data_IF_094793843495
#
_entry.id   IF_094793843495
#
_cell.length_a   1.000
_cell.length_b   1.000
_cell.length_c   1.000
_cell.angle_alpha   90.00
_cell.angle_beta   90.00
_cell.angle_gamma   90.00
#
_symmetry.space_group_name_H-M   'P 1'
#
loop_
_entity.id
_entity.type
_entity.pdbx_description
1 polymer ?
#
# COMPACT_ATOMS: atom_id res chain seq x y z
N UNK A 1 6.16 27.88 -21.30
CA UNK A 1 5.95 28.14 -20.58
C UNK A 1 6.15 27.62 -19.80
N UNK A 2 5.88 27.94 -20.16
CA UNK A 2 5.31 28.05 -19.69
C UNK A 2 5.47 27.43 -19.35
N UNK A 3 5.36 27.02 -19.93
CA UNK A 3 5.50 27.05 -19.02
C UNK A 3 5.53 26.50 -18.56
N UNK A 4 5.09 26.49 -18.76
CA UNK A 4 4.84 25.96 -18.43
C UNK A 4 5.07 25.73 -17.37
N UNK A 5 5.18 25.22 -17.76
CA UNK A 5 5.08 25.41 -17.11
C UNK A 5 4.18 25.06 -17.23
N UNK A 6 3.68 24.54 -17.85
CA UNK A 6 3.59 24.85 -17.34
C UNK A 6 3.76 24.15 -16.79
N UNK A 7 3.46 23.46 -17.39
CA UNK A 7 3.51 23.83 -16.86
C UNK A 7 3.80 22.45 -16.48
N UNK A 8 3.25 22.46 -16.57
CA UNK A 8 3.04 22.28 -15.80
C UNK A 8 3.20 21.84 -15.43
N UNK A 9 3.28 21.70 -15.57
CA UNK A 9 2.43 21.04 -15.07
C UNK A 9 1.96 20.82 -14.33
N UNK A 10 2.11 20.42 -14.95
CA UNK A 10 1.32 20.01 -14.69
C UNK A 10 1.17 19.58 -13.93
N UNK A 11 1.52 19.36 -15.09
CA UNK A 11 0.79 19.15 -14.12
C UNK A 11 0.62 18.97 -14.09
N UNK A 12 0.97 18.52 -14.23
CA UNK A 12 0.49 18.62 -13.95
C UNK A 12 0.28 18.16 -13.45
N UNK A 13 -0.31 18.61 -14.03
CA UNK A 13 -0.68 18.78 -13.80
C UNK A 13 -1.05 17.68 -13.12
N UNK A 14 -0.86 17.78 -13.04
CA UNK A 14 -1.90 17.66 -11.97
C UNK A 14 -2.60 16.16 -11.92
N UNK A 15 -2.22 15.57 -13.07
CA UNK A 15 -2.88 14.08 -12.93
C UNK A 15 -2.57 13.11 -10.83
N UNK A 16 -3.61 12.73 -10.67
CA UNK A 16 -3.53 11.94 -9.64
C UNK A 16 -3.02 10.11 -10.03
N UNK A 17 -1.79 9.59 -9.67
CA UNK A 17 -1.84 8.28 -9.54
C UNK A 17 -2.17 7.55 -8.80
N UNK A 18 -3.22 6.45 -9.11
CA UNK A 18 -3.31 5.41 -7.56
C UNK A 18 -2.72 4.30 -7.80
N UNK A 19 -2.19 3.58 -7.13
CA UNK A 19 -1.23 2.56 -6.88
C UNK A 19 -2.34 1.61 -6.00
N UNK A 20 -2.08 0.28 -6.34
CA UNK A 20 -2.65 -0.71 -5.56
C UNK A 20 -2.15 -1.57 -5.09
N UNK A 21 -1.71 -2.62 -4.29
CA UNK A 21 -1.44 -3.53 -3.48
C UNK A 21 -1.95 -4.64 -2.44
N UNK A 22 -1.82 -5.76 -2.82
CA UNK A 22 -2.20 -6.55 -2.10
C UNK A 22 -1.72 -6.59 -0.44
N UNK A 23 -2.77 -6.66 0.31
CA UNK A 23 -1.82 -6.34 1.92
C UNK A 23 -2.21 -7.94 2.93
N UNK A 24 -1.55 -8.48 3.79
CA UNK A 24 -2.08 -9.15 4.64
C UNK A 24 -2.18 -9.12 6.15
N UNK A 25 -3.32 -8.86 6.51
CA UNK A 25 -3.60 -8.76 7.97
C UNK A 25 -3.26 -9.75 9.03
N UNK A 26 -2.77 -9.77 10.08
CA UNK A 26 -2.54 -10.82 11.06
C UNK A 26 -2.49 -9.88 12.35
N UNK A 27 -3.44 -10.97 13.10
CA UNK A 27 -3.18 -10.81 14.82
C UNK A 27 -2.07 -10.71 15.37
N UNK A 28 -1.31 -9.72 16.06
CA UNK A 28 -0.18 -10.32 16.64
C UNK A 28 0.14 -11.17 17.42
N UNK A 29 0.96 -12.36 17.42
CA UNK A 29 1.05 -13.28 18.38
C UNK A 29 0.99 -13.20 20.03
N UNK A 30 1.98 -12.13 20.30
CA UNK A 30 2.20 -11.72 21.45
C UNK A 30 1.42 -10.37 22.21
N UNK A 31 0.24 -9.26 21.09
CA UNK A 31 -0.39 -8.64 21.65
C UNK A 31 -0.97 -8.65 20.99
N UNK A 32 -2.63 -9.15 21.42
CA UNK A 32 -3.66 -9.53 20.33
C UNK A 32 -4.50 -8.57 20.00
N UNK A 33 -4.01 -7.19 20.84
CA UNK A 33 -4.64 -5.61 20.12
C UNK A 33 -4.66 -5.23 19.07
N UNK A 34 -2.76 -5.55 19.09
CA UNK A 34 -2.27 -5.32 17.20
C UNK A 34 -2.02 -6.22 15.88
N UNK A 35 -2.41 -5.76 15.05
CA UNK A 35 -3.05 -6.44 13.70
C UNK A 35 -1.34 -5.86 13.01
N UNK A 36 -1.04 -7.19 12.84
CA UNK A 36 0.56 -6.80 11.86
C UNK A 36 0.29 -6.89 10.11
N UNK A 37 0.46 -6.31 9.67
CA UNK A 37 0.07 -5.62 8.16
C UNK A 37 1.58 -6.09 6.91
N UNK A 38 1.34 -6.65 6.36
CA UNK A 38 2.72 -6.96 5.29
C UNK A 38 2.36 -6.80 3.85
N UNK A 39 3.40 -5.97 2.77
CA UNK A 39 2.82 -6.50 1.72
C UNK A 39 3.62 -7.74 1.36
N UNK A 40 3.14 -8.43 0.60
CA UNK A 40 4.37 -9.75 0.07
C UNK A 40 4.98 -9.48 -0.89
N UNK A 41 4.68 -8.07 -1.91
CA UNK A 41 4.56 -8.14 -3.15
C UNK A 41 5.75 -6.91 -3.07
N UNK A 42 6.15 -6.29 -1.77
CA UNK A 42 7.12 -5.04 -1.67
C UNK A 42 7.37 -5.46 -0.43
N UNK A 43 8.82 -6.08 -0.99
CA UNK A 43 10.12 -6.18 0.28
C UNK A 43 10.72 -5.22 1.42
N UNK A 44 9.71 -5.74 2.84
CA UNK A 44 10.67 -4.80 4.09
C UNK A 44 9.50 -3.64 3.59
N UNK A 45 7.99 -3.61 3.36
CA UNK A 45 7.38 -3.05 3.71
C UNK A 45 5.83 -3.67 4.71
N UNK A 46 6.45 -2.81 5.81
CA UNK A 46 5.21 -3.92 6.80
C UNK A 46 5.28 -2.49 7.96
N UNK A 47 3.88 -2.77 8.57
CA UNK A 47 3.23 -1.92 9.55
C UNK A 47 2.54 -2.44 10.51
N UNK A 48 2.31 -1.67 11.49
CA UNK A 48 0.93 -2.71 12.57
C UNK A 48 0.53 -1.07 12.97
N UNK A 49 -1.28 -1.54 13.12
CA UNK A 49 -1.66 -0.56 13.94
C UNK A 49 -2.77 -1.45 14.97
N UNK A 50 -3.79 -0.74 15.75
CA UNK A 50 -4.26 -1.20 16.83
C UNK A 50 -5.57 -1.12 16.37
N UNK A 51 -6.24 -2.58 16.10
CA UNK A 51 -7.38 -2.91 15.64
C UNK A 51 -7.26 -2.89 13.68
N UNK A 52 -8.27 -3.52 13.09
CA UNK A 52 -8.09 -3.57 11.64
C UNK A 52 -8.32 -2.14 11.35
N UNK A 53 -9.27 -1.45 11.69
CA UNK A 53 -9.32 0.13 11.01
C UNK A 53 -8.09 1.06 11.41
N UNK A 54 -7.84 0.73 12.25
CA UNK A 54 -6.38 1.88 12.54
C UNK A 54 -5.10 1.20 11.46
N UNK A 55 -4.79 -0.69 11.41
CA UNK A 55 -4.23 -0.98 10.93
C UNK A 55 -4.58 -0.99 9.07
N UNK A 56 -5.87 -0.33 8.90
CA UNK A 56 -5.73 -0.26 7.10
C UNK A 56 -5.54 1.05 7.08
N UNK A 57 -5.46 1.67 7.97
CA UNK A 57 -5.75 3.32 8.15
C UNK A 57 -3.73 3.45 7.90
N UNK A 58 -2.88 2.65 8.82
CA UNK A 58 -1.53 2.42 8.75
C UNK A 58 -0.70 1.87 7.67
N UNK A 59 -1.80 1.22 6.82
CA UNK A 59 -1.19 0.67 6.03
C UNK A 59 -1.32 1.09 4.38
N UNK A 60 -1.99 2.41 4.42
CA UNK A 60 -2.25 3.07 3.35
C UNK A 60 -1.32 4.28 3.84
N UNK A 61 -0.44 4.60 4.91
CA UNK A 61 0.15 5.47 5.47
C UNK A 61 1.82 5.02 4.85
N UNK A 62 1.51 3.59 5.41
CA UNK A 62 3.39 3.01 5.13
C UNK A 62 3.36 2.82 3.34
N UNK A 63 2.44 2.67 2.56
CA UNK A 63 2.30 2.52 1.11
C UNK A 63 2.39 3.50 0.53
N UNK A 64 1.93 4.67 0.57
CA UNK A 64 1.98 6.10 0.10
C UNK A 64 3.38 6.46 0.60
N UNK A 65 3.95 6.37 2.10
CA UNK A 65 4.93 6.97 2.03
C UNK A 65 6.53 5.86 1.26
N UNK A 66 6.11 5.24 1.04
CA UNK A 66 7.27 4.05 0.60
C UNK A 66 7.19 4.47 -1.48
N UNK A 67 5.96 5.24 -1.89
CA UNK A 67 5.83 5.40 -3.60
C UNK A 67 6.72 6.79 -3.38
N UNK A 68 7.89 6.93 -2.77
CA UNK A 68 8.68 7.63 -2.93
C UNK A 68 9.82 6.78 -3.38
N UNK A 69 9.93 5.46 -3.61
CA UNK A 69 10.92 4.60 -4.09
C UNK A 69 10.19 4.34 -5.40
N UNK A 70 11.07 4.05 -5.90
CA UNK A 70 10.89 3.72 -7.40
C UNK A 70 10.70 2.47 -8.27
N UNK A 71 11.41 1.38 -6.93
CA UNK A 71 11.07 -0.28 -7.32
C UNK A 71 9.63 -0.63 -6.65
N UNK A 72 8.96 0.54 -5.74
CA UNK A 72 7.42 0.33 -5.43
C UNK A 72 6.79 0.44 -6.32
N UNK A 73 6.98 1.64 -7.40
CA UNK A 73 6.24 2.19 -8.35
C UNK A 73 6.25 1.19 -9.42
N UNK A 74 7.17 0.39 -9.68
CA UNK A 74 7.61 -0.43 -10.95
C UNK A 74 7.33 -1.66 -10.68
N UNK A 75 6.85 -2.04 -9.18
CA UNK A 75 6.29 -3.66 -8.67
C UNK A 75 4.89 -3.31 -9.46
N UNK A 76 4.61 -4.77 -10.16
CA UNK A 76 3.72 -5.18 -10.33
C UNK A 76 3.02 -5.89 -9.43
N UNK A 77 1.80 -5.14 -9.02
CA UNK A 77 0.79 -5.80 -7.92
C UNK A 77 0.43 -7.47 -8.42
N UNK A 78 0.43 -8.44 -7.39
CA UNK A 78 -0.35 -9.72 -7.36
C UNK A 78 -1.70 -9.28 -7.71
N UNK A 79 -2.86 -10.19 -7.92
CA UNK A 79 -3.67 -10.10 -7.68
C UNK A 79 -4.64 -10.36 -6.47
N UNK A 80 -5.54 -10.03 -6.12
CA UNK A 80 -6.23 -10.10 -4.58
C UNK A 80 -6.04 -11.88 -4.25
N UNK A 81 -6.76 -12.17 -5.51
CA UNK A 81 -7.21 -13.71 -5.25
C UNK A 81 -5.99 -14.63 -5.46
N UNK A 82 -5.22 -14.37 -5.90
CA UNK A 82 -3.86 -15.33 -5.99
C UNK A 82 -2.89 -15.00 -4.80
N UNK A 83 -3.03 -14.01 -4.03
CA UNK A 83 -2.54 -13.42 -2.84
C UNK A 83 -3.21 -14.36 -1.61
N UNK A 84 -4.35 -14.15 -1.88
CA UNK A 84 -5.97 -15.18 -0.71
C UNK A 84 -5.22 -16.84 -0.80
N UNK A 85 -4.71 -16.68 -2.29
CA UNK A 85 -4.73 -18.31 -2.39
C UNK A 85 -3.06 -18.80 -1.64
N UNK A 86 -1.87 -17.85 -1.45
CA UNK A 86 -0.98 -18.40 -0.81
C UNK A 86 -0.98 -17.18 0.15
N UNK A 87 -1.80 -17.25 0.77
CA UNK A 87 -1.80 -16.72 2.63
C UNK A 87 -3.33 -17.09 2.82
N UNK A 88 -3.80 -18.34 2.56
CA UNK A 88 -4.85 -18.89 3.07
C UNK A 88 -4.93 -19.00 4.65
N UNK A 89 -5.99 -18.64 5.34
CA UNK A 89 -6.60 -18.23 6.76
C UNK A 89 -6.14 -16.94 7.08
N UNK A 90 -5.86 -15.97 6.46
CA UNK A 90 -5.50 -14.66 6.74
C UNK A 90 -6.60 -13.80 6.12
N UNK A 91 -6.17 -12.42 6.58
CA UNK A 91 -7.36 -11.46 6.19
C UNK A 91 -6.31 -10.98 4.98
N UNK A 92 -7.04 -10.86 3.57
CA UNK A 92 -6.15 -10.23 2.61
C UNK A 92 -6.83 -9.08 2.22
N UNK A 93 -6.17 -7.77 1.76
CA UNK A 93 -7.10 -6.92 1.23
C UNK A 93 -6.35 -6.05 0.52
N UNK A 94 -7.05 -5.44 -0.55
CA UNK A 94 -6.35 -4.61 -1.44
C UNK A 94 -6.10 -2.98 -0.90
N UNK A 95 -4.73 -2.83 -0.82
CA UNK A 95 -4.69 -1.16 -0.77
C UNK A 95 -4.69 -0.34 -1.33
N UNK A 96 -5.79 0.68 -1.31
CA UNK A 96 -5.03 1.55 -2.98
C UNK A 96 -4.80 3.36 -1.88
N UNK A 97 -4.16 3.62 -2.85
CA UNK A 97 -3.74 4.82 -2.56
C UNK A 97 -3.72 6.19 -3.72
N UNK A 98 -3.49 7.03 -3.45
CA UNK A 98 -3.55 8.23 -4.59
C UNK A 98 -2.56 8.95 -4.18
N UNK A 99 -2.04 9.24 -5.23
CA UNK A 99 -0.31 10.59 -5.20
C UNK A 99 -0.83 11.39 -6.43
#
# INVERSE_FOLDING_TARGET
>A
MTKIKEQYIMYLQGENMKYSFPAVFEQDQTDKNFINVTFPDLMGVVTCGQGMEDARFMAKDVLKSMLAFDYVKNTVATSLEKTAQNFKGKIVEMVEVEV
#
